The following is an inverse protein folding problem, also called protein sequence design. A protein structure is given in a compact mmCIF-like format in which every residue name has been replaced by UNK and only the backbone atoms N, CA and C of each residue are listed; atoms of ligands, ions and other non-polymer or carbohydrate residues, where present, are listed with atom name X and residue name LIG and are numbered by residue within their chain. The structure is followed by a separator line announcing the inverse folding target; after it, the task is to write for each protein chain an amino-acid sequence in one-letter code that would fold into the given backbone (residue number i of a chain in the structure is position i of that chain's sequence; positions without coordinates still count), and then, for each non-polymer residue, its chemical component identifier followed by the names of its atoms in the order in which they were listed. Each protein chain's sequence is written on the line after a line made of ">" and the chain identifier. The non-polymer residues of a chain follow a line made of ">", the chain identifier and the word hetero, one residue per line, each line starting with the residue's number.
data_IF_610585140273
#
_entry.id   IF_610585140273
#
_cell.length_a   1.000
_cell.length_b   1.000
_cell.length_c   1.000
_cell.angle_alpha   90.00
_cell.angle_beta   90.00
_cell.angle_gamma   90.00
#
_symmetry.space_group_name_H-M   'P 1'
#
loop_
_entity.id
_entity.type
_entity.pdbx_description
1 polymer ?
#
# COMPACT_ATOMS: atom_id res chain seq x y z
N UNK A 1 -17.70 8.92 -6.67
CA UNK A 1 -18.17 7.95 -6.56
C UNK A 1 -17.45 6.58 -6.96
N UNK A 2 -16.24 5.23 -6.62
CA UNK A 2 -16.64 4.25 -7.29
C UNK A 2 -17.58 3.33 -7.55
N UNK A 3 -18.61 3.41 -8.78
CA UNK A 3 -19.48 2.39 -8.98
C UNK A 3 -19.06 1.13 -9.40
N UNK A 4 -18.52 -0.13 -8.48
CA UNK A 4 -17.83 -1.22 -8.44
C UNK A 4 -19.22 -2.37 -8.61
N UNK A 5 -18.36 -3.22 -9.91
CA UNK A 5 -19.58 -4.42 -10.33
C UNK A 5 -18.79 -5.78 -10.00
N UNK A 6 -19.71 -7.22 -9.74
CA UNK A 6 -19.05 -8.22 -9.59
C UNK A 6 -17.39 -8.20 -10.46
N UNK A 7 -17.54 -7.84 -11.81
CA UNK A 7 -16.20 -8.18 -12.28
C UNK A 7 -14.83 -7.73 -11.30
N UNK A 8 -15.13 -6.46 -10.94
CA UNK A 8 -13.96 -5.83 -10.23
C UNK A 8 -13.41 -6.41 -8.98
N UNK A 9 -14.42 -7.38 -8.68
CA UNK A 9 -13.98 -8.07 -7.23
C UNK A 9 -12.74 -8.81 -7.84
N UNK A 10 -12.44 -9.49 -8.87
CA UNK A 10 -11.34 -9.92 -9.41
C UNK A 10 -10.19 -9.08 -9.87
N UNK A 11 -10.51 -7.77 -10.06
CA UNK A 11 -8.91 -6.84 -10.03
C UNK A 11 -8.56 -6.50 -8.67
N UNK A 12 -9.77 -6.36 -7.23
CA UNK A 12 -9.26 -6.08 -6.06
C UNK A 12 -8.94 -7.15 -5.55
N UNK A 13 -8.99 -8.52 -5.80
CA UNK A 13 -8.30 -9.88 -4.86
C UNK A 13 -6.87 -9.58 -6.11
N UNK A 14 -6.61 -9.58 -6.91
CA UNK A 14 -5.62 -9.24 -7.64
C UNK A 14 -4.49 -8.28 -7.08
N UNK A 15 -5.05 -7.02 -6.74
CA UNK A 15 -4.32 -6.10 -5.90
C UNK A 15 -3.79 -6.28 -4.79
N UNK A 16 -4.80 -6.82 -3.44
CA UNK A 16 -4.12 -7.21 -2.85
C UNK A 16 -3.29 -8.51 -2.55
N UNK A 17 -3.49 -9.37 -3.46
CA UNK A 17 -2.25 -10.17 -4.05
C UNK A 17 -0.84 -9.90 -4.22
N UNK A 18 -0.80 -9.07 -4.95
CA UNK A 18 0.52 -7.93 -5.57
C UNK A 18 1.30 -7.16 -4.19
N UNK A 19 0.19 -6.92 -3.58
CA UNK A 19 0.59 -5.89 -2.33
C UNK A 19 0.81 -7.19 -0.89
N UNK A 20 1.02 -8.36 -1.13
CA UNK A 20 0.67 -9.62 -0.32
C UNK A 20 0.14 -9.61 0.86
N UNK A 21 -1.47 -8.73 0.27
CA UNK A 21 -2.16 -8.75 1.92
C UNK A 21 -1.46 -7.47 2.97
N UNK A 22 -0.89 -6.91 2.60
CA UNK A 22 -0.24 -6.06 3.93
C UNK A 22 -1.13 -4.99 3.87
N UNK A 23 -1.61 -4.95 5.32
CA UNK A 23 -2.57 -3.73 5.51
C UNK A 23 -2.25 -2.59 5.33
N UNK A 24 -0.92 -1.94 5.20
CA UNK A 24 -0.81 -0.71 5.06
C UNK A 24 -0.41 -0.27 3.18
N UNK A 25 0.05 -1.20 2.57
CA UNK A 25 -0.01 -1.20 0.98
C UNK A 25 -1.54 -1.22 0.56
N UNK A 26 -2.26 -1.83 1.38
CA UNK A 26 -3.58 -2.11 0.48
C UNK A 26 -4.04 -0.51 1.10
N UNK A 27 -4.13 0.06 2.38
CA UNK A 27 -4.55 1.44 2.12
C UNK A 27 -4.03 2.22 1.60
N UNK A 28 -2.45 2.40 1.46
CA UNK A 28 -2.00 3.44 0.02
C UNK A 28 -2.39 3.49 -1.04
N UNK A 29 -2.63 1.92 -1.82
CA UNK A 29 -3.43 1.86 -2.61
C UNK A 29 -4.62 1.93 -3.18
N UNK A 30 -5.68 1.71 -1.95
CA UNK A 30 -7.14 2.63 -1.61
C UNK A 30 -6.78 4.07 -2.58
N UNK A 31 -6.19 4.86 -1.50
CA UNK A 31 -5.96 6.30 -1.83
C UNK A 31 -6.03 6.53 -3.32
N UNK A 32 -5.08 5.82 -4.12
CA UNK A 32 -5.11 6.07 -5.29
C UNK A 32 -6.04 5.41 -6.23
N UNK A 33 -6.73 4.46 -5.75
CA UNK A 33 -8.24 4.16 -6.27
C UNK A 33 -9.27 5.30 -6.17
N UNK A 34 -9.02 6.02 -5.28
CA UNK A 34 -9.96 7.33 -5.40
C UNK A 34 -9.42 8.18 -6.56
N UNK A 35 -8.45 8.35 -6.79
CA UNK A 35 -7.83 9.40 -7.21
C UNK A 35 -7.47 8.96 -8.83
N UNK A 36 -7.24 7.72 -9.53
CA UNK A 36 -7.39 7.11 -10.85
C UNK A 36 -7.88 6.34 -11.21
N UNK A 37 -8.75 5.44 -10.24
CA UNK A 37 -9.80 4.73 -10.83
C UNK A 37 -8.98 2.94 -10.58
N UNK A 38 -9.79 2.31 -10.41
CA UNK A 38 -9.30 0.95 -9.79
C UNK A 38 -8.10 0.06 -11.06
N UNK A 39 -8.95 -0.23 -12.31
CA UNK A 39 -7.84 -0.49 -13.29
C UNK A 39 -6.88 0.46 -13.47
N UNK A 40 -6.73 1.59 -13.45
CA UNK A 40 -5.19 2.09 -13.74
C UNK A 40 -4.55 2.32 -12.27
N UNK A 41 -5.21 2.34 -11.28
CA UNK A 41 -4.07 1.60 -10.24
C UNK A 41 -3.65 -0.15 -10.40
N UNK A 42 -4.77 -1.02 -10.74
CA UNK A 42 -3.95 -2.33 -10.58
C UNK A 42 -2.91 -2.25 -12.14
N UNK A 43 -3.13 -1.59 -13.20
CA UNK A 43 -2.44 -1.54 -14.01
C UNK A 43 -1.04 -0.98 -13.41
N UNK A 44 -0.44 0.24 -12.71
CA UNK A 44 0.38 0.88 -12.07
C UNK A 44 1.24 0.10 -11.13
N UNK A 45 0.37 -0.88 -10.55
CA UNK A 45 1.38 -1.71 -9.64
C UNK A 45 2.07 -2.93 -10.30
N UNK A 46 1.85 -2.91 -11.65
CA UNK A 46 2.63 -4.10 -12.83
C UNK A 46 3.82 -3.12 -13.30
N UNK A 47 3.96 -2.11 -13.37
CA UNK A 47 5.16 -1.42 -14.34
C UNK A 47 6.33 -0.75 -13.15
N UNK A 48 6.59 -2.57 -12.29
CA UNK A 48 7.29 -2.41 -11.33
C UNK A 48 7.21 -1.41 -9.87
N UNK A 49 7.23 -1.61 -8.94
CA UNK A 49 7.36 -1.21 -7.57
C UNK A 49 8.10 0.01 -7.95
N UNK A 50 8.46 1.31 -8.56
CA UNK A 50 9.14 2.57 -8.80
C UNK A 50 8.60 3.61 -7.74
N UNK A 51 7.61 3.26 -7.35
CA UNK A 51 6.86 4.04 -6.53
C UNK A 51 7.14 3.90 -5.11
N UNK A 52 7.83 4.89 -4.66
CA UNK A 52 8.04 5.14 -3.25
C UNK A 52 6.70 6.06 -2.98
N UNK A 53 5.33 5.50 -2.43
CA UNK A 53 4.19 5.64 -2.26
C UNK A 53 4.64 7.06 -0.53
N UNK A 54 4.20 8.23 -1.11
CA UNK A 54 3.80 8.80 0.27
C UNK A 54 2.43 8.39 0.46
N UNK A 55 2.68 8.31 2.00
CA UNK A 55 1.47 7.60 2.87
C UNK A 55 0.53 8.96 3.04
N UNK A 56 -0.77 8.42 3.36
CA UNK A 56 -1.82 9.57 3.80
C UNK A 56 -1.66 10.61 4.58
N UNK A 57 -1.27 11.41 4.48
CA UNK A 57 -0.99 13.14 5.29
C UNK A 57 -1.52 12.85 6.63
N UNK A 58 -3.07 12.32 6.95
CA UNK A 58 -3.59 11.92 8.26
C UNK A 58 -3.00 10.26 8.98
N UNK A 59 -2.53 9.72 8.17
CA UNK A 59 -1.58 8.65 8.97
C UNK A 59 -0.50 8.59 9.96
N UNK A 60 -0.58 8.13 11.42
CA UNK A 60 0.21 8.50 12.33
C UNK A 60 1.86 8.77 11.56
N UNK A 61 2.71 9.03 12.02
CA UNK A 61 4.08 9.30 11.60
C UNK A 61 4.94 8.44 11.06
N UNK A 62 4.88 6.73 11.93
CA UNK A 62 5.44 5.58 10.93
C UNK A 62 4.82 5.03 10.03
N UNK A 63 3.64 5.37 9.77
CA UNK A 63 2.70 5.08 8.40
C UNK A 63 2.78 5.90 7.48
N UNK A 64 3.84 7.40 6.97
CA UNK A 64 3.83 7.92 6.37
C UNK A 64 4.83 7.78 4.98
N UNK A 65 5.49 6.78 5.61
CA UNK A 65 6.28 6.69 3.98
C UNK A 65 6.81 4.71 4.86
N UNK A 66 7.25 4.55 3.41
CA UNK A 66 7.86 3.20 4.22
C UNK A 66 9.04 3.34 5.09
N UNK A 67 9.56 3.91 4.49
CA UNK A 67 10.90 4.40 5.56
C UNK A 67 10.19 4.53 7.13
N UNK A 68 9.38 5.36 6.94
CA UNK A 68 9.31 5.50 8.60
C UNK A 68 8.44 4.32 9.00
N UNK A 69 7.88 3.40 8.34
CA UNK A 69 7.49 2.26 8.79
C UNK A 69 8.71 1.79 9.51
N UNK A 70 9.92 1.15 8.14
CA UNK A 70 10.97 0.58 8.52
C UNK A 70 11.91 0.87 9.87
N UNK A 71 12.24 2.68 10.54
CA UNK A 71 12.77 3.13 11.19
C UNK A 71 11.96 2.76 12.63
N UNK A 72 10.59 2.61 12.80
CA UNK A 72 9.56 2.26 13.73
C UNK A 72 10.27 0.46 13.96
N UNK A 73 9.72 -0.31 13.30
CA UNK A 73 10.09 -1.41 13.18
C UNK A 73 11.37 -1.68 13.24
N UNK A 74 12.32 -0.85 13.28
CA UNK A 74 13.64 -1.54 13.70
C UNK A 74 14.01 -1.06 14.72
N UNK A 75 13.31 0.06 15.15
CA UNK A 75 13.45 0.63 16.40
C UNK A 75 12.40 -0.19 17.74
N UNK A 76 12.00 -1.16 17.10
CA UNK A 76 11.71 -2.39 18.60
C UNK A 76 12.08 -3.58 18.36
N UNK A 77 13.24 -3.87 17.64
CA UNK A 77 13.96 -4.73 17.53
C UNK A 77 14.76 -4.71 19.09
N UNK A 78 14.85 -6.06 19.62
CA UNK A 78 16.12 -6.12 20.60
C UNK A 78 17.63 -6.04 20.43
N UNK A 79 18.61 -5.59 21.15
CA UNK A 79 20.03 -5.24 20.52
C UNK A 79 20.42 -6.68 20.24
N UNK A 80 20.09 -7.97 20.43
CA UNK A 80 20.10 -9.27 19.60
C UNK A 80 19.65 -8.90 18.86
N UNK A 81 18.66 -8.61 18.27
CA UNK A 81 17.90 -8.62 16.83
C UNK A 81 18.49 -7.57 15.63
N UNK A 82 19.09 -6.56 16.17
CA UNK A 82 19.70 -5.68 15.69
C UNK A 82 21.09 -5.73 15.37
N UNK A 83 21.89 -7.37 15.84
CA UNK A 83 23.06 -7.72 15.35
C UNK A 83 23.28 -8.57 14.43
#
# INVERSE_FOLDING_TARGET
>A
RLDLDDADAKVVADICRKLDGMPLAIELAAGRVASYGLHKTAALLDERLTLLWPGQRTAPPRQKTLQATLDWSFGLLSEFERL
#
